data_IF_367562767923
#
_entry.id   IF_367562767923
#
_cell.length_a   1.000
_cell.length_b   1.000
_cell.length_c   1.000
_cell.angle_alpha   90.00
_cell.angle_beta   90.00
_cell.angle_gamma   90.00
#
_symmetry.space_group_name_H-M   'P 1'
#
loop_
_entity.id
_entity.type
_entity.pdbx_description
1 polymer ?
#
# COMPACT_ATOMS: atom_id res chain seq x y z
N UNK A 1 -5.66 -12.59 -4.94
CA UNK A 1 -4.32 -11.37 -4.68
C UNK A 1 -5.43 -10.50 -5.00
N UNK A 2 -5.97 -8.97 -3.94
CA UNK A 2 -6.29 -7.99 -3.89
C UNK A 2 -5.62 -7.06 -3.61
N UNK A 3 -5.66 -5.98 -4.66
CA UNK A 3 -5.05 -4.36 -4.46
C UNK A 3 -6.32 -4.05 -3.92
N UNK A 4 -6.38 -3.18 -3.11
CA UNK A 4 -7.74 -2.73 -2.08
C UNK A 4 -7.56 -0.61 -2.45
N UNK A 5 -6.71 -0.51 -1.54
CA UNK A 5 -6.22 0.91 -1.82
C UNK A 5 -5.19 1.39 -2.29
N UNK A 6 -5.65 2.78 -3.31
CA UNK A 6 -4.54 2.94 -3.53
C UNK A 6 -4.07 4.19 -3.48
N UNK A 7 -2.87 4.48 -3.23
CA UNK A 7 -2.62 5.85 -2.93
C UNK A 7 -0.99 6.45 -4.06
N UNK A 8 -1.58 8.02 -4.36
CA UNK A 8 -0.86 8.66 -5.38
C UNK A 8 0.10 9.90 -5.06
N UNK A 9 1.28 9.87 -5.05
CA UNK A 9 2.32 10.34 -5.40
C UNK A 9 3.20 10.35 -6.95
N UNK A 10 4.03 10.93 -7.34
CA UNK A 10 5.21 10.84 -8.42
C UNK A 10 4.15 11.14 -9.94
N UNK A 11 2.50 11.69 -9.28
CA UNK A 11 2.21 11.44 -10.44
C UNK A 11 1.33 10.20 -10.84
N UNK A 12 1.82 9.25 -9.91
CA UNK A 12 0.85 7.88 -10.42
C UNK A 12 0.61 7.01 -8.68
N UNK A 13 -0.49 6.07 -9.29
CA UNK A 13 -0.52 4.83 -8.30
C UNK A 13 0.50 4.34 -8.08
N UNK A 14 1.44 4.71 -6.57
CA UNK A 14 2.75 4.27 -6.39
C UNK A 14 2.82 3.59 -5.00
N UNK A 15 1.81 3.68 -3.59
CA UNK A 15 1.68 3.00 -2.81
C UNK A 15 0.30 2.04 -2.84
N UNK A 16 0.01 0.44 -2.89
CA UNK A 16 -0.96 0.13 -2.70
C UNK A 16 -1.20 -0.89 -1.49
N UNK A 17 -2.46 -0.85 -0.77
CA UNK A 17 -2.68 -1.19 0.40
C UNK A 17 -3.14 -2.85 -0.34
N UNK A 18 -2.43 -3.78 0.15
CA UNK A 18 -2.98 -5.45 -0.74
C UNK A 18 -3.40 -6.06 0.10
N UNK A 19 -4.56 -6.88 0.06
CA UNK A 19 -4.69 -8.53 0.78
C UNK A 19 -4.63 -9.46 0.10
N UNK A 20 -3.25 -10.57 -0.02
CA UNK A 20 -2.65 -11.29 -0.33
C UNK A 20 -3.21 -12.37 0.05
N UNK A 21 -4.21 -13.97 -0.41
CA UNK A 21 -4.94 -14.95 -0.45
C UNK A 21 -5.75 -15.28 -1.29
N UNK A 22 -5.71 -16.92 -1.68
CA UNK A 22 -6.17 -17.10 -2.90
C UNK A 22 -7.37 -17.92 -2.24
N UNK A 23 -7.39 -19.21 -1.03
CA UNK A 23 -7.86 -20.42 -0.93
C UNK A 23 -7.94 -20.47 1.28
N UNK A 24 -7.33 -19.55 1.63
CA UNK A 24 -7.96 -19.83 3.37
C UNK A 24 -8.58 -18.17 3.74
N UNK A 25 -8.93 -18.44 5.08
CA UNK A 25 -9.76 -17.15 5.78
C UNK A 25 -9.19 -16.55 6.28
N UNK A 26 -7.40 -16.73 5.96
CA UNK A 26 -6.31 -15.87 6.39
C UNK A 26 -6.02 -15.04 5.24
N UNK A 27 -5.81 -13.77 5.16
CA UNK A 27 -5.24 -13.20 4.44
C UNK A 27 -3.84 -12.36 4.89
N UNK A 28 -2.85 -12.17 4.29
CA UNK A 28 -1.43 -11.54 4.33
C UNK A 28 -1.53 -9.90 3.73
N UNK A 29 -1.58 -9.18 4.67
CA UNK A 29 -1.39 -7.89 4.49
C UNK A 29 0.15 -7.38 3.93
N UNK A 30 -0.10 -6.24 2.82
CA UNK A 30 1.14 -6.14 2.43
C UNK A 30 1.06 -4.77 1.74
N UNK A 31 2.11 -3.70 2.00
CA UNK A 31 1.92 -2.52 1.39
C UNK A 31 3.03 -2.97 -0.25
N UNK A 32 2.55 -2.75 -1.10
CA UNK A 32 3.01 -3.11 -2.65
C UNK A 32 3.71 -1.84 -3.06
N UNK A 33 4.87 -1.48 -3.46
CA UNK A 33 5.17 -0.36 -4.21
C UNK A 33 5.42 -0.20 -5.39
N UNK A 34 4.64 0.00 -6.52
CA UNK A 34 4.70 0.49 -7.80
C UNK A 34 5.54 1.68 -8.48
N UNK A 35 5.83 1.44 -9.65
CA UNK A 35 6.48 2.63 -10.26
C UNK A 35 7.62 3.66 -9.51
N UNK A 36 8.45 2.94 -8.37
CA UNK A 36 9.50 3.58 -7.78
C UNK A 36 10.54 3.70 -8.35
N UNK A 37 10.79 4.64 -9.16
CA UNK A 37 12.38 5.14 -9.65
C UNK A 37 13.47 5.01 -8.93
N UNK A 38 13.19 5.62 -7.95
CA UNK A 38 14.40 6.36 -6.64
C UNK A 38 14.24 4.69 -5.88
N UNK A 39 13.97 3.99 -5.97
CA UNK A 39 14.35 3.12 -4.86
C UNK A 39 15.35 1.65 -5.06
N UNK A 40 16.26 1.32 -4.44
CA UNK A 40 17.10 0.53 -4.79
C UNK A 40 17.00 -0.65 -4.48
N UNK A 41 15.55 -1.45 -4.39
CA UNK A 41 14.97 -2.69 -4.15
C UNK A 41 14.08 -2.71 -5.43
N UNK A 42 14.38 -1.84 -6.10
CA UNK A 42 13.75 -1.54 -7.84
C UNK A 42 12.43 -1.12 -7.86
N UNK A 43 12.13 -0.74 -9.14
CA UNK A 43 10.81 -0.70 -9.80
C UNK A 43 9.47 -1.02 -8.90
N UNK A 44 9.25 -2.15 -8.66
CA UNK A 44 8.09 -2.84 -7.74
C UNK A 44 8.38 -3.86 -6.95
N UNK A 45 8.02 -3.88 -5.46
CA UNK A 45 8.41 -4.63 -4.83
C UNK A 45 7.33 -4.95 -3.58
N UNK A 46 7.32 -5.79 -2.65
CA UNK A 46 6.38 -5.72 -1.39
C UNK A 46 6.87 -5.48 -0.17
N UNK A 47 6.64 -4.59 0.30
CA UNK A 47 7.12 -4.13 2.03
C UNK A 47 5.64 -5.72 2.36
N UNK A 48 6.40 -6.51 3.50
CA UNK A 48 5.85 -7.44 4.27
C UNK A 48 5.51 -6.51 5.76
N UNK A 49 4.57 -7.37 6.30
CA UNK A 49 4.99 -7.07 7.78
C UNK A 49 6.19 -7.20 8.41
N UNK A 50 6.91 -6.95 8.95
CA UNK A 50 8.24 -6.68 9.55
C UNK A 50 7.94 -6.86 11.24
N UNK A 51 7.70 -5.77 12.18
CA UNK A 51 7.37 -6.12 13.47
C UNK A 51 6.32 -7.26 13.36
N UNK A 52 5.35 -8.00 12.96
CA UNK A 52 4.27 -8.26 12.92
C UNK A 52 4.05 -9.24 11.70
N UNK A 53 5.38 -10.42 11.37
CA UNK A 53 4.88 -11.23 10.27
C UNK A 53 4.03 -11.89 9.98
N UNK A 54 3.01 -12.43 11.65
CA UNK A 54 2.26 -13.49 11.51
C UNK A 54 1.01 -12.45 11.20
N UNK A 55 0.96 -10.99 11.35
CA UNK A 55 -0.30 -10.40 11.29
C UNK A 55 -1.32 -10.60 9.71
N UNK A 56 -2.40 -10.93 10.27
CA UNK A 56 -3.41 -11.29 9.00
C UNK A 56 -4.47 -10.62 9.24
N UNK A 57 -5.31 -10.16 8.03
CA UNK A 57 -6.97 -10.28 7.95
C UNK A 57 -7.59 -11.13 7.80
N UNK A 58 -8.61 -11.50 8.51
CA UNK A 58 -9.83 -13.08 8.72
C UNK A 58 -10.70 -12.36 7.80
N UNK A 59 -11.36 -13.06 6.60
CA UNK A 59 -12.58 -12.90 5.87
C UNK A 59 -14.14 -12.77 6.84
N UNK A 60 -15.16 -11.85 6.52
CA UNK A 60 -15.58 -11.94 7.70
C UNK A 60 -15.77 -10.69 9.03
N UNK A 61 -14.56 -10.49 8.90
CA UNK A 61 -14.38 -9.31 9.90
C UNK A 61 -14.37 -8.16 9.88
N UNK A 62 -14.94 -7.50 10.75
CA UNK A 62 -13.83 -6.00 10.56
C UNK A 62 -12.62 -5.65 10.99
N UNK A 63 -11.70 -5.19 10.10
CA UNK A 63 -10.37 -4.85 10.49
C UNK A 63 -10.01 -3.23 10.52
N UNK A 64 -9.39 -3.11 11.58
CA UNK A 64 -8.89 -1.75 11.42
C UNK A 64 -7.65 -1.18 10.82
N UNK A 65 -7.18 -0.75 9.78
CA UNK A 65 -5.86 -0.39 8.84
C UNK A 65 -5.61 1.09 8.98
N UNK A 66 -4.28 1.18 9.84
CA UNK A 66 -4.29 2.45 9.70
C UNK A 66 -2.79 2.69 8.69
N UNK A 67 -2.67 3.91 7.86
CA UNK A 67 -0.94 3.90 7.13
C UNK A 67 -0.47 5.26 7.25
N UNK A 68 0.64 5.35 7.60
CA UNK A 68 1.36 6.36 7.60
C UNK A 68 2.42 6.33 6.76
N UNK A 69 2.61 7.34 5.68
CA UNK A 69 3.64 7.87 4.87
C UNK A 69 4.57 8.68 4.94
N UNK A 70 5.74 8.80 4.97
CA UNK A 70 6.08 10.27 4.79
C UNK A 70 7.01 10.04 3.25
N UNK A 71 6.62 11.31 2.38
CA UNK A 71 7.33 11.10 1.26
C UNK A 71 9.15 11.71 1.42
N UNK A 72 9.55 10.95 0.15
CA UNK A 72 11.05 10.95 0.25
C UNK A 72 11.20 12.36 -0.59
N UNK A 73 12.34 13.07 0.24
CA UNK A 73 13.79 13.67 -0.96
C UNK A 73 13.50 13.62 -2.05
N UNK A 74 13.22 14.42 -3.06
CA UNK A 74 13.41 13.67 -4.76
C UNK A 74 14.59 12.76 -4.55
N UNK A 75 14.93 11.74 -4.97
CA UNK A 75 16.07 11.21 -5.36
C UNK A 75 16.74 10.67 -4.67
N UNK A 76 16.81 10.98 -3.07
CA UNK A 76 17.04 10.38 -1.55
C UNK A 76 16.21 9.39 -1.31
N UNK A 77 16.62 8.35 -0.70
CA UNK A 77 15.82 7.72 0.09
C UNK A 77 15.70 7.30 1.33
N UNK A 78 14.81 8.50 2.22
CA UNK A 78 14.60 9.16 3.10
C UNK A 78 12.93 9.26 3.42
N UNK A 79 12.37 8.11 2.37
CA UNK A 79 10.91 8.32 2.58
C UNK A 79 10.47 7.35 4.16
N UNK A 80 9.57 6.94 4.54
CA UNK A 80 8.94 6.16 5.27
C UNK A 80 7.69 5.76 4.97
N UNK A 81 7.37 4.48 5.49
CA UNK A 81 6.18 3.47 5.51
C UNK A 81 5.94 2.68 6.96
N UNK A 82 4.93 3.27 7.58
CA UNK A 82 4.07 2.08 8.71
C UNK A 82 2.92 1.65 8.50
N UNK A 83 2.73 1.14 8.93
CA UNK A 83 1.17 0.96 9.12
C UNK A 83 0.76 -0.66 10.20
N UNK A 84 -0.60 -0.05 10.54
CA UNK A 84 -1.04 -0.94 11.88
C UNK A 84 -1.80 -1.54 11.28
N UNK A 85 -2.75 -2.49 12.19
CA UNK A 85 -3.47 -3.81 12.03
C UNK A 85 -4.50 -3.57 13.22
N UNK A 86 -5.37 -3.58 13.31
CA UNK A 86 -6.53 -3.77 14.51
C UNK A 86 -5.39 -3.00 15.93
N UNK A 87 -5.06 -1.80 15.01
CA UNK A 87 -4.24 -0.55 16.56
C UNK A 87 -2.85 -1.11 16.93
N UNK A 88 -2.37 -2.55 16.32
CA UNK A 88 -0.89 -2.66 16.71
C UNK A 88 0.12 -3.00 15.40
N UNK A 89 1.12 -1.67 15.40
CA UNK A 89 1.95 -1.75 14.85
C UNK A 89 2.54 -2.86 13.87
N UNK A 90 2.21 -3.32 12.37
CA UNK A 90 3.03 -4.35 12.40
C UNK A 90 4.18 -3.97 11.33
N UNK A 91 4.02 -3.06 10.33
CA UNK A 91 5.31 -2.65 10.03
C UNK A 91 5.91 -1.17 10.12
N UNK A 92 7.31 -1.39 9.89
CA UNK A 92 8.00 0.19 9.78
C UNK A 92 9.00 0.38 9.19
N UNK A 93 9.18 1.03 8.01
CA UNK A 93 10.03 0.68 6.94
C UNK A 93 10.69 2.17 6.60
N UNK A 94 11.83 2.36 6.88
CA UNK A 94 12.94 3.29 6.22
C UNK A 94 13.22 3.39 5.04
N UNK A 95 13.87 4.36 4.55
CA UNK A 95 14.75 4.62 3.41
C UNK A 95 13.55 3.97 2.05
N UNK A 96 12.80 4.34 1.70
CA UNK A 96 12.08 4.65 0.69
C UNK A 96 12.13 5.38 -0.10
N UNK A 97 12.35 5.38 -1.11
CA UNK A 97 12.63 6.33 -2.47
C UNK A 97 10.84 6.37 -2.96
N UNK A 98 9.75 7.09 -2.91
CA UNK A 98 8.60 7.24 -3.76
C UNK A 98 8.97 7.77 -5.19
N UNK A 99 9.45 9.09 -4.78
CA UNK A 99 9.67 10.20 -6.32
C UNK A 99 11.70 10.61 -6.20
N UNK A 100 11.44 10.78 -7.66
CA UNK A 100 12.88 10.68 -8.33
C UNK A 100 13.28 11.65 -8.27
N UNK A 101 14.53 12.25 -8.38
CA UNK A 101 15.23 13.08 -8.90
C UNK A 101 14.89 14.40 -10.07
N UNK A 102 14.21 13.36 -10.78
CA UNK A 102 14.32 13.99 -12.46
C UNK A 102 12.33 13.55 -12.64
N UNK A 103 11.67 13.56 -11.09
CA UNK A 103 10.22 14.15 -11.76
C UNK A 103 9.96 15.80 -12.25
N UNK A 104 9.39 15.80 -13.61
CA UNK A 104 8.71 16.96 -13.62
C UNK A 104 7.50 17.63 -13.59
N UNK A 105 6.85 16.22 -13.21
CA UNK A 105 5.27 16.52 -13.12
C UNK A 105 5.23 17.80 -11.39
N UNK A 106 4.66 19.14 -11.28
CA UNK A 106 4.47 19.86 -10.41
C UNK A 106 3.49 19.24 -9.23
N UNK A 107 4.41 19.31 -8.33
CA UNK A 107 3.45 19.27 -7.21
C UNK A 107 3.80 17.69 -6.80
N UNK A 108 4.49 16.97 -7.93
CA UNK A 108 4.46 15.33 -7.47
C UNK A 108 5.09 14.68 -6.45
N UNK A 109 5.73 15.79 -5.29
CA UNK A 109 6.41 15.60 -4.03
C UNK A 109 5.26 15.09 -3.02
N UNK A 110 3.87 15.37 -3.04
CA UNK A 110 2.79 15.46 -2.67
C UNK A 110 2.20 14.54 -2.79
N UNK A 111 1.77 13.89 -1.79
CA UNK A 111 0.34 12.74 -2.02
C UNK A 111 -0.94 13.42 -2.55
N UNK A 112 -1.01 13.06 -3.29
CA UNK A 112 -1.79 13.57 -4.27
C UNK A 112 -3.17 12.92 -4.44
N UNK A 113 -3.91 12.00 -4.13
CA UNK A 113 -5.14 10.94 -4.45
C UNK A 113 -5.04 9.94 -3.21
N UNK A 114 -6.04 9.18 -2.88
CA UNK A 114 -6.36 8.25 -2.19
C UNK A 114 -7.84 7.51 -3.18
N UNK A 115 -7.84 6.32 -3.30
CA UNK A 115 -8.49 5.78 -4.02
C UNK A 115 -8.90 4.36 -3.79
N UNK A 116 -9.77 4.18 -2.85
CA UNK A 116 -10.50 2.72 -2.71
C UNK A 116 -11.07 2.08 -4.20
N UNK A 117 -10.41 1.34 -5.05
CA UNK A 117 -10.48 0.35 -6.32
C UNK A 117 -9.78 -1.13 -6.04
N UNK A 118 -10.87 -1.62 -5.34
CA UNK A 118 -10.79 -3.09 -5.19
C UNK A 118 -10.34 -4.26 -6.57
N UNK A 119 -9.08 -4.50 -6.88
CA UNK A 119 -8.75 -5.26 -7.77
C UNK A 119 -8.35 -6.77 -7.67
N UNK A 120 -9.03 -7.98 -8.19
CA UNK A 120 -9.00 -8.88 -7.89
C UNK A 120 -7.58 -9.43 -9.14
N UNK A 121 -7.15 -10.01 -8.41
CA UNK A 121 -5.53 -10.46 -9.36
C UNK A 121 -5.04 -9.92 -10.23
N UNK A 122 -4.21 -10.55 -10.98
CA UNK A 122 -3.29 -9.91 -12.25
C UNK A 122 -4.27 -10.05 -13.56
N UNK A 123 -3.84 -9.38 -14.78
CA UNK A 123 -4.33 -9.37 -15.91
C UNK A 123 -5.17 -10.53 -16.33
N UNK A 124 -4.58 -11.61 -16.38
CA UNK A 124 -5.23 -12.77 -16.74
C UNK A 124 -6.01 -13.82 -15.40
N UNK A 125 -6.13 -12.79 -14.50
CA UNK A 125 -6.82 -14.24 -13.17
C UNK A 125 -8.44 -13.84 -13.74
N UNK A 126 -9.51 -14.79 -13.34
CA UNK A 126 -10.45 -15.08 -13.54
C UNK A 126 -10.88 -15.20 -12.31
N UNK A 127 -11.91 -14.13 -11.99
CA UNK A 127 -12.72 -13.94 -10.63
C UNK A 127 -13.49 -15.32 -10.21
N UNK A 128 -13.42 -16.41 -9.24
CA UNK A 128 -13.69 -17.33 -8.91
C UNK A 128 -14.77 -17.33 -8.54
N UNK A 129 -15.85 -16.75 -7.82
CA UNK A 129 -16.94 -16.17 -7.19
C UNK A 129 -17.09 -15.19 -7.09
N UNK A 130 -18.36 -14.28 -6.49
CA UNK A 130 -19.10 -13.42 -6.36
C UNK A 130 -17.84 -13.04 -5.33
N UNK A 131 -17.08 -11.44 -5.08
CA UNK A 131 -16.60 -11.38 -3.72
C UNK A 131 -16.63 -10.16 -3.46
N UNK A 132 -17.09 -9.54 -2.14
CA UNK A 132 -17.38 -8.17 -1.75
C UNK A 132 -16.83 -7.51 -0.71
N UNK A 133 -16.56 -6.08 -0.57
CA UNK A 133 -15.74 -5.89 0.34
C UNK A 133 -16.49 -4.35 0.69
N UNK A 134 -16.15 -4.05 1.75
CA UNK A 134 -17.02 -3.19 2.62
C UNK A 134 -16.21 -1.99 3.69
N UNK A 135 -15.80 -0.89 3.26
CA UNK A 135 -15.23 -0.34 4.22
C UNK A 135 -16.25 0.86 4.72
N UNK A 136 -15.71 1.47 5.85
CA UNK A 136 -16.82 2.09 6.58
C UNK A 136 -15.96 3.01 8.16
N UNK A 137 -15.89 4.24 7.88
CA UNK A 137 -14.97 4.82 9.10
C UNK A 137 -13.82 5.19 8.57
N UNK A 138 -13.66 5.90 7.39
CA UNK A 138 -12.83 6.07 5.86
C UNK A 138 -12.13 7.82 6.44
N UNK A 139 -10.99 8.18 7.04
CA UNK A 139 -10.74 8.93 7.40
C UNK A 139 -9.00 9.26 6.48
N UNK A 140 -8.94 10.58 6.18
CA UNK A 140 -7.43 10.89 5.63
C UNK A 140 -6.73 12.14 6.18
N UNK A 141 -6.13 12.36 6.76
CA UNK A 141 -4.98 13.72 7.65
C UNK A 141 -3.73 13.76 6.84
N UNK A 142 -3.37 14.91 6.66
CA UNK A 142 -1.58 15.45 6.05
C UNK A 142 -1.28 16.37 5.96
N UNK A 143 -0.12 17.24 5.90
CA UNK A 143 0.48 18.34 5.87
C UNK A 143 1.15 18.78 4.84
#
# INVERSE_FOLDING_TARGET
>A
MNKVLHLWINGGSVVVFSAQGQTTNSIAPQMRLQNIEADARGISFNLNPNLLPTARLIRGQWHRVEILLKSNTPGVQDGEVDWWLDGVKIAAYTDVGFVASGNVTPGAVNWQQVSWNPTYGGPADVVPANQYMQIDQFYISGK
#
